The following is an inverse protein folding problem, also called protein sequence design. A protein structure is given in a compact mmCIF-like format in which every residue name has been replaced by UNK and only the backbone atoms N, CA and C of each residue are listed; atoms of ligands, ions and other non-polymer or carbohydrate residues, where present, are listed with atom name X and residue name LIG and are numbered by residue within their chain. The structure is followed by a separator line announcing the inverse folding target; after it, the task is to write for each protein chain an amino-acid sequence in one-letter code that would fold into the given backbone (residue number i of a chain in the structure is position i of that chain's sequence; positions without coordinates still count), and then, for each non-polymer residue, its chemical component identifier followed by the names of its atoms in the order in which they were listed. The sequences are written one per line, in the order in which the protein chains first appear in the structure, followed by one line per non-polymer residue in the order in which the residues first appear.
data_IF_284653680305
#
_entry.id   IF_284653680305
#
_cell.length_a   1.000
_cell.length_b   1.000
_cell.length_c   1.000
_cell.angle_alpha   90.00
_cell.angle_beta   90.00
_cell.angle_gamma   90.00
#
_symmetry.space_group_name_H-M   'P 1'
#
loop_
_entity.id
_entity.type
_entity.pdbx_description
1 polymer ?
#
# COMPACT_ATOMS: atom_id res chain seq x y z
N UNK A 1 -15.93 -7.90 4.88
CA UNK A 1 -14.57 -8.37 4.59
C UNK A 1 -14.26 -7.64 3.12
N UNK A 2 -14.94 -7.33 2.09
CA UNK A 2 -15.08 -6.72 1.15
C UNK A 2 -14.77 -4.84 1.19
N UNK A 3 -16.27 -4.63 2.14
CA UNK A 3 -16.38 -3.12 2.67
C UNK A 3 -15.35 -2.74 2.96
N UNK A 4 -14.09 -3.41 4.19
CA UNK A 4 -13.04 -2.96 4.63
C UNK A 4 -11.72 -2.93 3.58
N UNK A 5 -11.95 -2.93 2.68
CA UNK A 5 -10.70 -3.63 1.52
C UNK A 5 -11.58 -2.50 0.68
N UNK A 6 -12.35 -2.20 0.52
CA UNK A 6 -12.75 -1.23 -0.58
C UNK A 6 -12.82 0.08 0.10
N UNK A 7 -12.99 0.40 1.16
CA UNK A 7 -12.83 1.98 2.13
C UNK A 7 -11.34 2.43 2.33
N UNK A 8 -10.68 1.14 2.11
CA UNK A 8 -8.65 1.40 2.33
C UNK A 8 -8.16 1.35 1.27
N UNK A 9 -8.98 0.79 -0.19
CA UNK A 9 -7.80 1.25 -1.38
C UNK A 9 -8.56 2.54 -1.72
N UNK A 10 -9.99 3.09 -1.10
CA UNK A 10 -10.14 4.23 -1.74
C UNK A 10 -9.24 5.48 -0.65
N UNK A 11 -9.30 5.03 0.55
CA UNK A 11 -8.02 5.85 1.34
C UNK A 11 -6.81 6.15 0.87
N UNK A 12 -6.16 5.11 0.56
CA UNK A 12 -4.64 4.78 -0.23
C UNK A 12 -4.63 5.35 -1.92
N UNK A 13 -5.69 5.34 -2.08
CA UNK A 13 -5.69 6.40 -3.64
C UNK A 13 -5.80 7.76 -3.26
N UNK A 14 -6.97 7.96 -1.97
CA UNK A 14 -6.77 9.45 -1.84
C UNK A 14 -5.47 10.16 -1.32
N UNK A 15 -4.94 9.40 -0.72
CA UNK A 15 -3.32 9.75 0.42
C UNK A 15 -2.43 10.07 -0.70
N UNK A 16 -2.44 9.29 -1.71
CA UNK A 16 -1.23 9.08 -3.03
C UNK A 16 -1.11 10.72 -3.19
N UNK A 17 -0.71 11.86 -2.68
CA UNK A 17 -0.72 13.25 -2.99
C UNK A 17 1.03 13.36 -3.80
N UNK A 18 0.94 13.74 -5.30
CA UNK A 18 1.75 13.60 -6.32
C UNK A 18 2.33 12.88 -6.53
N UNK A 19 1.55 11.70 -6.66
CA UNK A 19 1.64 10.01 -6.71
C UNK A 19 0.73 9.92 -7.59
N UNK A 20 -0.38 10.62 -8.58
CA UNK A 20 -1.63 9.46 -9.12
C UNK A 20 -1.31 9.24 -10.64
N UNK A 21 -0.51 8.46 -10.93
CA UNK A 21 -0.24 7.77 -12.31
C UNK A 21 -0.78 6.18 -12.21
N UNK A 22 -1.44 5.54 -13.03
CA UNK A 22 -1.95 4.47 -12.74
C UNK A 22 -0.84 3.28 -11.81
N UNK A 23 0.43 3.31 -12.19
CA UNK A 23 1.45 2.71 -11.79
C UNK A 23 2.08 3.12 -10.29
N UNK A 24 1.41 4.21 -9.81
CA UNK A 24 2.09 4.95 -8.76
C UNK A 24 1.04 4.30 -7.88
N UNK A 25 -0.51 4.28 -7.93
CA UNK A 25 -1.37 3.87 -7.23
C UNK A 25 -1.22 2.55 -7.22
N UNK A 26 -1.01 1.46 -8.14
CA UNK A 26 -0.92 0.23 -8.51
C UNK A 26 0.32 -0.63 -6.97
N UNK A 27 1.44 -0.09 -7.22
CA UNK A 27 2.36 0.24 -5.87
C UNK A 27 1.78 0.79 -4.94
N UNK A 28 1.14 1.70 -4.52
CA UNK A 28 0.27 1.87 -3.38
C UNK A 28 -0.58 1.14 -2.66
N UNK A 29 -1.02 0.40 -3.39
CA UNK A 29 -2.16 -0.90 -3.47
C UNK A 29 -1.38 -1.88 -2.96
N UNK A 30 -0.18 -2.51 -3.91
CA UNK A 30 0.12 -3.50 -3.23
C UNK A 30 0.83 -3.26 -1.73
N UNK A 31 1.82 -2.60 -1.72
CA UNK A 31 2.16 -1.65 -0.18
C UNK A 31 1.03 -1.71 1.11
N UNK A 32 -0.01 -1.28 0.69
CA UNK A 32 -0.95 -1.32 1.69
C UNK A 32 -2.10 -2.19 2.10
N UNK A 33 -2.44 -3.33 0.78
CA UNK A 33 -3.31 -4.43 1.07
C UNK A 33 -2.31 -5.76 0.58
N UNK A 34 -1.47 -5.58 0.04
CA UNK A 34 -0.67 -6.64 -0.89
C UNK A 34 0.34 -6.95 0.93
N UNK A 35 -0.64 -7.99 1.06
CA UNK A 35 0.45 -8.76 2.14
C UNK A 35 2.53 -9.28 1.88
N UNK A 36 2.59 -8.31 1.54
CA UNK A 36 4.56 -8.76 0.41
C UNK A 36 5.27 -9.13 1.72
N UNK A 37 5.92 -10.05 1.28
CA UNK A 37 6.96 -10.39 2.40
C UNK A 37 7.66 -9.22 2.70
N UNK A 38 7.95 -9.22 4.04
CA UNK A 38 9.28 -8.18 4.61
C UNK A 38 10.33 -8.48 3.66
N UNK A 39 11.34 -7.89 3.25
CA UNK A 39 12.51 -8.23 3.10
C UNK A 39 13.27 -8.46 4.26
N UNK A 40 14.40 -9.76 4.29
CA UNK A 40 15.26 -10.43 4.53
C UNK A 40 16.69 -8.96 5.46
N UNK A 41 15.99 -8.41 6.47
CA UNK A 41 17.15 -7.34 6.73
C UNK A 41 18.11 -7.89 7.77
N UNK A 42 19.24 -6.79 7.66
CA UNK A 42 20.52 -7.55 8.82
C UNK A 42 20.51 -7.13 10.13
N UNK A 43 19.80 -5.86 10.03
CA UNK A 43 19.83 -5.31 11.15
C UNK A 43 18.01 -4.94 11.75
N UNK A 44 17.89 -5.08 12.91
CA UNK A 44 16.76 -4.46 13.79
C UNK A 44 16.44 -3.69 14.42
N UNK A 45 15.62 -2.74 14.50
CA UNK A 45 15.88 -1.89 15.22
C UNK A 45 15.10 -2.10 16.54
N UNK A 46 15.97 -2.15 17.83
CA UNK A 46 15.96 -2.08 19.05
C UNK A 46 14.88 -1.45 19.62
#
# INVERSE_FOLDING_TARGET
VVEGFNGKAKLTTRKAYGFRTAQGIEFALFHAMGRLPEPEVTHRFC
#
